data_IF_797744043790
#
_entry.id   IF_797744043790
#
_cell.length_a   1.000
_cell.length_b   1.000
_cell.length_c   1.000
_cell.angle_alpha   90.00
_cell.angle_beta   90.00
_cell.angle_gamma   90.00
#
_symmetry.space_group_name_H-M   'P 1'
#
loop_
_entity.id
_entity.type
_entity.pdbx_description
1 polymer ?
#
# COMPACT_ATOMS: atom_id res chain seq x y z
N UNK A 1 -16.74 38.69 10.29
CA UNK A 1 -17.43 37.14 10.73
C UNK A 1 -17.19 36.16 9.30
N UNK A 2 -16.28 34.93 10.76
CA UNK A 2 -15.70 33.99 10.35
C UNK A 2 -15.74 33.49 8.96
N UNK A 3 -14.64 32.88 8.55
CA UNK A 3 -15.07 31.48 7.18
C UNK A 3 -15.00 30.41 8.14
N UNK A 4 -16.03 29.99 8.35
CA UNK A 4 -16.14 28.61 8.53
C UNK A 4 -15.34 27.41 7.24
N UNK A 5 -14.12 27.20 8.14
CA UNK A 5 -13.16 26.35 7.13
C UNK A 5 -13.99 25.17 7.48
N UNK A 6 -14.92 24.70 6.52
CA UNK A 6 -15.50 23.08 6.66
C UNK A 6 -14.47 22.27 6.40
N UNK A 7 -13.39 21.23 7.67
CA UNK A 7 -12.68 20.60 7.77
C UNK A 7 -14.03 19.37 7.20
N UNK A 8 -13.84 18.98 5.67
CA UNK A 8 -14.10 17.77 5.42
C UNK A 8 -13.43 16.68 6.11
N UNK A 9 -13.97 15.78 7.25
CA UNK A 9 -13.37 15.03 7.74
C UNK A 9 -13.44 13.70 6.16
N UNK A 10 -12.57 13.95 5.60
CA UNK A 10 -12.24 12.67 4.69
C UNK A 10 -12.12 11.64 5.29
N UNK A 11 -12.97 10.44 5.42
CA UNK A 11 -13.37 9.29 5.85
C UNK A 11 -12.08 8.56 5.78
N UNK A 12 -11.25 8.20 7.05
CA UNK A 12 -10.17 7.21 6.79
C UNK A 12 -9.76 6.29 5.51
N UNK A 13 -9.27 7.06 4.57
CA UNK A 13 -9.16 5.96 3.65
C UNK A 13 -8.09 5.04 4.06
N UNK A 14 -8.71 4.08 3.80
CA UNK A 14 -8.21 2.65 4.23
C UNK A 14 -6.93 2.33 3.25
N UNK A 15 -5.79 2.74 2.73
CA UNK A 15 -4.45 3.19 2.56
C UNK A 15 -3.99 1.10 2.63
N UNK A 16 -3.31 0.98 0.98
CA UNK A 16 -2.60 -0.31 1.46
C UNK A 16 -2.11 -0.87 2.63
N UNK A 17 -2.19 -1.90 3.01
CA UNK A 17 -1.61 -2.92 4.14
C UNK A 17 -0.35 -2.78 4.36
N UNK A 18 0.14 -2.74 6.10
CA UNK A 18 1.33 -2.78 5.95
C UNK A 18 1.93 -3.63 5.86
N UNK A 19 3.34 -4.26 5.80
CA UNK A 19 3.50 -5.46 5.49
C UNK A 19 4.97 -5.60 6.37
N UNK A 20 5.42 -6.25 7.49
CA UNK A 20 6.70 -6.58 8.20
C UNK A 20 7.45 -7.07 7.44
N UNK A 21 8.56 -6.41 7.35
CA UNK A 21 9.84 -7.29 6.50
C UNK A 21 10.88 -7.36 7.28
N UNK A 22 10.98 -7.15 8.08
CA UNK A 22 12.41 -7.15 9.25
C UNK A 22 11.94 -7.06 10.62
N UNK A 23 12.41 -7.82 11.82
CA UNK A 23 12.37 -7.85 13.32
C UNK A 23 13.78 -7.74 13.56
N UNK A 24 14.22 -6.35 14.29
CA UNK A 24 15.30 -6.07 14.79
C UNK A 24 14.87 -5.68 16.52
N UNK A 25 16.46 -6.52 17.22
CA UNK A 25 16.86 -6.08 18.55
C UNK A 25 16.67 -4.18 19.25
N UNK A 26 17.82 -3.56 17.85
CA UNK A 26 17.93 -2.55 17.82
C UNK A 26 17.35 -1.22 17.09
N UNK A 27 17.46 -0.15 17.04
CA UNK A 27 16.92 1.05 16.26
C UNK A 27 17.66 1.13 14.68
N UNK A 28 18.92 1.30 15.76
CA UNK A 28 20.14 1.60 14.26
C UNK A 28 19.77 -0.09 13.54
N UNK A 29 20.11 -0.79 13.87
CA UNK A 29 19.62 -1.99 12.72
C UNK A 29 18.37 -1.50 11.83
N UNK A 30 17.14 -1.50 12.55
CA UNK A 30 16.31 -1.19 11.47
C UNK A 30 16.25 -0.57 10.80
N UNK A 31 17.01 0.92 11.32
CA UNK A 31 17.32 1.73 10.48
C UNK A 31 18.09 1.53 9.11
N UNK A 32 19.13 0.89 9.12
CA UNK A 32 20.19 0.26 8.44
C UNK A 32 18.89 -0.13 7.02
N UNK A 33 18.36 -1.04 7.47
CA UNK A 33 17.40 -2.03 6.50
C UNK A 33 16.35 -1.33 6.08
N UNK A 34 15.71 0.12 7.06
CA UNK A 34 15.07 1.27 6.45
C UNK A 34 15.33 1.70 5.53
N UNK A 35 16.89 2.35 5.39
CA UNK A 35 17.57 2.97 4.28
C UNK A 35 17.72 2.32 3.06
N UNK A 36 18.22 0.65 2.94
CA UNK A 36 18.51 0.06 2.08
C UNK A 36 16.91 -0.70 1.36
N UNK A 37 15.68 -0.38 1.79
CA UNK A 37 14.40 -0.41 1.44
C UNK A 37 13.97 0.96 1.07
N UNK A 38 14.70 2.03 1.50
CA UNK A 38 14.16 3.52 1.13
C UNK A 38 14.21 3.60 -0.31
N UNK A 39 15.69 3.30 -1.07
CA UNK A 39 16.56 3.38 -2.03
C UNK A 39 15.40 2.44 -3.13
N UNK A 40 14.45 2.11 -2.64
CA UNK A 40 13.08 1.39 -3.70
C UNK A 40 12.43 2.25 -3.46
N UNK A 41 12.46 2.88 -5.04
CA UNK A 41 11.45 4.29 -5.37
C UNK A 41 10.15 3.88 -5.26
N UNK A 42 9.91 2.21 -5.15
CA UNK A 42 8.28 1.97 -5.16
C UNK A 42 7.72 1.63 -3.99
N UNK A 43 8.49 1.68 -2.47
CA UNK A 43 7.95 1.62 -1.47
C UNK A 43 8.42 2.22 -0.25
N UNK A 44 6.92 2.99 0.84
CA UNK A 44 6.77 3.80 1.94
C UNK A 44 7.65 2.65 2.63
N UNK A 45 8.73 2.81 3.33
CA UNK A 45 9.00 2.26 4.52
C UNK A 45 9.44 3.01 5.85
N UNK A 46 8.82 2.20 7.18
CA UNK A 46 8.96 2.96 8.42
C UNK A 46 9.26 1.61 9.37
N UNK A 47 10.08 2.32 10.16
CA UNK A 47 10.35 1.46 11.40
C UNK A 47 9.37 1.70 12.60
N UNK A 48 8.91 0.79 13.11
CA UNK A 48 8.16 0.53 14.03
C UNK A 48 8.38 0.00 15.26
N UNK A 49 9.03 0.74 16.64
CA UNK A 49 8.61 -0.16 17.94
C UNK A 49 7.86 -1.21 18.17
N UNK A 50 7.57 -2.45 18.24
CA UNK A 50 7.00 -3.37 18.59
C UNK A 50 7.11 -3.82 20.26
N UNK A 51 6.43 -3.15 21.15
CA UNK A 51 6.71 -3.81 22.45
C UNK A 51 4.98 -4.36 23.19
N UNK A 52 5.43 -5.43 22.59
CA UNK A 52 4.33 -6.32 23.86
C UNK A 52 5.17 -7.66 24.30
N UNK A 53 4.62 -7.64 25.19
CA UNK A 53 4.99 -8.62 26.83
C UNK A 53 6.13 -9.44 26.73
N UNK A 54 6.20 -9.58 25.40
CA UNK A 54 7.58 -11.40 24.98
C UNK A 54 8.26 -10.70 24.06
N UNK A 55 8.72 -10.29 23.61
CA UNK A 55 9.66 -9.81 22.28
C UNK A 55 9.73 -8.52 21.90
N UNK A 56 10.73 -7.64 22.94
CA UNK A 56 10.65 -6.05 22.26
C UNK A 56 11.79 -6.04 21.10
N UNK A 57 10.93 -5.14 19.90
CA UNK A 57 11.86 -5.41 18.77
C UNK A 57 11.01 -4.05 18.15
N UNK A 58 12.21 -3.70 17.19
CA UNK A 58 11.96 -2.68 15.98
C UNK A 58 11.33 -3.29 14.99
N UNK A 59 10.27 -3.35 14.30
CA UNK A 59 9.56 -4.26 13.06
C UNK A 59 10.01 -2.54 11.78
N UNK A 60 10.56 -3.25 11.23
CA UNK A 60 10.80 -2.74 9.51
C UNK A 60 9.72 -3.27 8.29
N UNK A 61 8.59 -2.06 8.46
CA UNK A 61 7.42 -2.42 7.44
C UNK A 61 7.24 -1.72 6.64
N UNK A 62 6.69 -2.28 5.29
CA UNK A 62 7.31 -1.65 3.67
C UNK A 62 5.28 -1.73 3.44
N UNK A 63 5.01 -0.55 2.53
CA UNK A 63 3.99 -0.48 2.05
C UNK A 63 4.07 0.32 0.66
N UNK A 64 3.26 -0.43 -0.46
CA UNK A 64 3.59 -0.05 -1.86
C UNK A 64 2.85 1.32 -1.93
N UNK A 65 3.53 2.34 -2.81
CA UNK A 65 3.13 3.52 -2.77
C UNK A 65 1.66 3.80 -3.38
N UNK A 66 0.81 4.33 -2.55
CA UNK A 66 -0.68 4.58 -3.01
C UNK A 66 -1.12 4.65 -4.52
N UNK A 67 -0.02 5.62 -5.06
CA UNK A 67 -0.17 6.01 -6.15
C UNK A 67 -0.07 4.68 -7.52
N UNK A 68 0.68 4.10 -7.17
CA UNK A 68 1.43 2.62 -7.91
C UNK A 68 -0.17 1.74 -7.65
N UNK A 69 -0.14 1.83 -6.76
CA UNK A 69 -1.29 0.56 -5.90
C UNK A 69 -2.68 1.55 -6.69
N UNK A 70 -3.12 2.71 -6.89
CA UNK A 70 -4.02 3.08 -7.83
C UNK A 70 -4.66 2.51 -9.28
N UNK A 71 -2.59 2.97 -9.90
CA UNK A 71 -2.72 2.62 -10.85
C UNK A 71 -3.02 1.31 -11.11
N UNK A 72 -2.37 0.25 -10.50
CA UNK A 72 -2.36 -1.02 -10.59
C UNK A 72 -3.86 -1.63 -10.70
N UNK A 73 -4.81 -1.07 -9.83
CA UNK A 73 -6.15 -1.29 -9.43
C UNK A 73 -6.78 -0.95 -10.88
N UNK A 74 -6.72 -0.27 -11.50
CA UNK A 74 -7.40 0.76 -12.45
C UNK A 74 -6.58 -0.26 -13.65
N UNK A 75 -5.70 -0.74 -14.10
CA UNK A 75 -5.24 -1.37 -15.12
C UNK A 75 -5.98 -3.13 -14.86
N UNK A 76 -6.05 -3.61 -13.65
CA UNK A 76 -7.09 -4.84 -13.43
C UNK A 76 -8.62 -4.37 -14.05
N UNK A 77 -8.83 -4.06 -13.85
CA UNK A 77 -10.19 -3.25 -13.89
C UNK A 77 -10.68 -2.97 -15.68
N UNK A 78 -9.35 -2.42 -16.68
CA UNK A 78 -9.35 -2.62 -17.95
C UNK A 78 -9.28 -3.65 -18.34
N UNK A 79 -8.35 -4.36 -17.61
CA UNK A 79 -7.99 -6.06 -18.46
C UNK A 79 -8.85 -7.37 -17.83
N UNK A 80 -10.16 -6.85 -16.93
CA UNK A 80 -11.22 -7.52 -16.69
C UNK A 80 -12.67 -7.13 -17.54
N UNK A 81 -12.29 -5.51 -18.06
CA UNK A 81 -13.75 -5.00 -19.36
C UNK A 81 -13.02 -5.68 -20.49
N UNK A 82 -11.82 -6.03 -20.67
CA UNK A 82 -11.18 -6.51 -22.34
C UNK A 82 -11.29 -8.12 -22.39
N UNK A 83 -11.25 -8.45 -20.95
CA UNK A 83 -11.74 -10.05 -20.80
C UNK A 83 -13.66 -10.53 -20.92
N UNK A 84 -13.95 -9.33 -20.26
CA UNK A 84 -15.55 -9.68 -20.69
C UNK A 84 -16.29 -9.45 -21.90
N UNK A 85 -15.56 -7.89 -22.31
CA UNK A 85 -16.00 -7.88 -23.79
C UNK A 85 -15.43 -9.09 -25.05
N UNK A 86 -14.21 -9.32 -25.12
CA UNK A 86 -13.81 -10.97 -26.06
C UNK A 86 -15.13 -12.23 -25.54
N UNK A 87 -14.96 -12.63 -24.12
CA UNK A 87 -16.16 -13.23 -24.62
C UNK A 87 -17.49 -13.00 -24.82
N UNK A 88 -17.96 -11.77 -24.61
CA UNK A 88 -19.24 -11.89 -25.35
C UNK A 88 -18.81 -11.96 -26.63
N UNK A 89 -17.95 -11.15 -27.63
CA UNK A 89 -17.97 -11.22 -28.87
C UNK A 89 -17.62 -12.68 -29.43
N UNK A 90 -16.97 -13.56 -28.75
CA UNK A 90 -16.82 -15.18 -28.96
C UNK A 90 -17.82 -15.56 -28.99
N UNK A 91 -19.05 -14.91 -28.33
CA UNK A 91 -20.26 -15.71 -28.13
C UNK A 91 -21.32 -14.96 -28.99
N UNK A 92 -21.24 -13.91 -29.51
CA UNK A 92 -22.17 -13.47 -30.41
C UNK A 92 -21.51 -14.23 -31.95
N UNK A 93 -20.68 -14.50 -32.17
CA UNK A 93 -20.05 -15.16 -33.60
C UNK A 93 -20.25 -16.20 -33.54
N UNK A 94 -20.61 -16.87 -32.69
CA UNK A 94 -21.32 -18.43 -32.61
C UNK A 94 -22.76 -18.60 -32.84
N UNK A 95 -23.31 -17.52 -33.05
CA UNK A 95 -24.91 -17.23 -33.75
C UNK A 95 -25.35 -16.76 -34.86
#
# INVERSE_FOLDING_TARGET
MSTEEVVEEEGHVEGPHWNIVGKHPTFEAANQQRLELVAEEELQVKVHWQGKATARYFAVKTREDPRIALEEALSDKRADKKKRKAKLQKKRRKK
#
